data_IF_585925221412
#
_entry.id   IF_585925221412
#
_cell.length_a   1.000
_cell.length_b   1.000
_cell.length_c   1.000
_cell.angle_alpha   90.00
_cell.angle_beta   90.00
_cell.angle_gamma   90.00
#
_symmetry.space_group_name_H-M   'P 1'
#
loop_
_entity.id
_entity.type
_entity.pdbx_description
1 polymer ?
#
# COMPACT_ATOMS: atom_id res chain seq x y z
N UNK A 1 -9.87 12.02 -4.77
CA UNK A 1 -11.44 11.31 -3.95
C UNK A 1 -11.27 12.22 -2.91
N UNK A 2 -12.66 11.97 -2.21
CA UNK A 2 -12.51 12.59 -0.43
C UNK A 2 -12.53 11.76 0.18
N UNK A 3 -11.80 12.43 1.56
CA UNK A 3 -11.30 11.44 2.64
C UNK A 3 -12.24 11.00 3.39
N UNK A 4 -13.44 10.94 3.22
CA UNK A 4 -14.64 10.06 3.37
C UNK A 4 -15.04 8.70 2.48
N UNK A 5 -14.78 9.09 1.19
CA UNK A 5 -14.71 7.49 0.65
C UNK A 5 -13.83 6.82 1.12
N UNK A 6 -12.98 7.64 0.60
CA UNK A 6 -11.21 6.74 1.37
C UNK A 6 -11.59 5.64 2.85
N UNK A 7 -12.12 6.28 3.54
CA UNK A 7 -12.24 5.69 4.99
C UNK A 7 -13.55 4.58 5.06
N UNK A 8 -14.59 4.62 3.99
CA UNK A 8 -15.46 3.74 3.74
C UNK A 8 -15.12 2.89 2.84
N UNK A 9 -14.08 2.70 1.90
CA UNK A 9 -13.54 1.62 1.13
C UNK A 9 -12.67 0.91 1.85
N UNK A 10 -12.08 1.48 2.54
CA UNK A 10 -10.76 0.70 3.60
C UNK A 10 -11.74 0.10 4.69
N UNK A 11 -12.38 0.65 5.59
CA UNK A 11 -13.63 0.17 6.43
C UNK A 11 -14.04 -1.50 5.43
N UNK A 12 -14.19 -1.37 4.62
CA UNK A 12 -15.51 -2.63 3.87
C UNK A 12 -14.15 -3.85 3.44
N UNK A 13 -13.02 -3.28 3.01
CA UNK A 13 -11.82 -4.48 2.68
C UNK A 13 -11.23 -4.58 4.33
N UNK A 14 -11.19 -4.13 4.96
CA UNK A 14 -10.77 -4.83 6.43
C UNK A 14 -11.94 -5.81 7.06
N UNK A 15 -13.33 -5.22 6.61
CA UNK A 15 -14.49 -6.13 7.48
C UNK A 15 -14.65 -7.64 6.28
N UNK A 16 -14.35 -7.87 5.12
CA UNK A 16 -14.30 -8.75 4.24
C UNK A 16 -13.30 -9.41 4.66
N UNK A 17 -11.93 -8.88 4.73
CA UNK A 17 -10.37 -9.66 5.45
C UNK A 17 -10.58 -10.03 6.47
N UNK A 18 -11.30 -9.50 7.62
CA UNK A 18 -11.47 -9.96 8.93
C UNK A 18 -12.77 -11.49 8.66
N UNK A 19 -13.79 -11.32 7.97
CA UNK A 19 -14.98 -12.48 8.11
C UNK A 19 -14.44 -13.93 7.13
N UNK A 20 -13.69 -13.21 5.88
CA UNK A 20 -13.18 -14.44 5.01
C UNK A 20 -12.02 -15.35 5.41
N UNK A 21 -11.01 -14.77 6.36
CA UNK A 21 -10.03 -15.07 6.61
C UNK A 21 -9.87 -15.36 8.39
N UNK A 22 -10.52 -14.24 8.84
CA UNK A 22 -9.91 -13.52 10.45
C UNK A 22 -8.45 -12.99 10.59
N UNK A 23 -8.27 -13.18 12.01
CA UNK A 23 -7.10 -13.00 12.11
C UNK A 23 -5.84 -12.86 10.96
N UNK A 24 -6.41 -13.88 10.67
CA UNK A 24 -4.75 -14.59 9.38
C UNK A 24 -5.11 -13.42 8.05
N UNK A 25 -6.44 -13.53 7.83
CA UNK A 25 -7.23 -13.07 6.50
C UNK A 25 -6.48 -11.43 6.73
N UNK A 26 -7.25 -10.97 7.80
CA UNK A 26 -6.70 -9.86 7.68
C UNK A 26 -5.02 -8.98 8.27
N UNK A 27 -4.21 -10.01 8.46
CA UNK A 27 -2.85 -9.80 8.31
C UNK A 27 -2.11 -10.52 7.25
N UNK A 28 -2.66 -11.04 6.21
CA UNK A 28 -2.68 -11.29 4.52
C UNK A 28 -3.11 -9.94 3.82
N UNK A 29 -4.11 -9.05 4.13
CA UNK A 29 -4.99 -8.50 3.61
C UNK A 29 -4.00 -7.26 3.63
N UNK A 30 -3.16 -6.86 4.88
CA UNK A 30 -2.54 -5.69 5.11
C UNK A 30 -0.71 -5.94 4.25
N UNK A 31 -0.01 -7.37 4.85
CA UNK A 31 1.01 -7.76 3.56
C UNK A 31 0.37 -7.53 2.38
N UNK A 32 -0.29 -7.78 1.82
CA UNK A 32 -0.62 -8.10 0.23
C UNK A 32 -1.15 -6.62 -0.25
N UNK A 33 -1.85 -5.73 0.61
CA UNK A 33 -2.03 -4.47 0.45
C UNK A 33 -0.87 -3.49 0.20
N UNK A 34 0.29 -3.66 1.43
CA UNK A 34 1.46 -3.25 1.11
C UNK A 34 2.31 -3.78 0.24
N UNK A 35 2.46 -4.55 -0.27
CA UNK A 35 3.42 -5.37 -1.35
C UNK A 35 2.36 -4.51 -2.31
N UNK A 36 1.28 -5.14 -2.91
CA UNK A 36 0.78 -3.89 -3.90
C UNK A 36 1.16 -2.29 -4.15
N UNK A 37 0.74 -2.05 -3.12
CA UNK A 37 1.56 -0.19 -2.64
C UNK A 37 2.40 -0.17 -2.82
N UNK A 38 3.57 -0.96 -2.49
CA UNK A 38 5.28 -0.69 -2.72
C UNK A 38 5.16 -0.83 -4.29
N UNK A 39 4.86 -2.01 -5.14
CA UNK A 39 5.01 -2.25 -6.68
C UNK A 39 4.30 -1.11 -7.16
N UNK A 40 3.31 -0.69 -6.73
CA UNK A 40 2.17 0.40 -7.61
C UNK A 40 2.92 1.52 -7.32
N UNK A 41 3.89 2.03 -6.11
CA UNK A 41 4.61 3.19 -5.94
C UNK A 41 5.74 3.43 -6.99
N UNK A 42 6.48 2.33 -7.01
CA UNK A 42 7.44 2.01 -7.89
C UNK A 42 7.09 2.01 -9.28
N UNK A 43 6.33 1.36 -9.69
CA UNK A 43 5.98 1.69 -11.43
C UNK A 43 5.62 3.05 -11.52
N UNK A 44 4.71 3.63 -10.40
CA UNK A 44 4.03 5.16 -10.94
C UNK A 44 5.38 6.30 -10.63
N UNK A 45 6.40 5.47 -10.55
CA UNK A 45 8.01 6.57 -10.24
C UNK A 45 7.73 7.67 -9.51
N UNK A 46 7.29 7.46 -8.27
CA UNK A 46 6.79 8.21 -7.27
C UNK A 46 8.05 8.22 -6.14
N UNK A 47 8.69 6.39 -5.87
CA UNK A 47 9.60 5.80 -5.42
C UNK A 47 10.80 6.06 -6.53
N UNK A 48 11.40 7.00 -6.49
CA UNK A 48 12.57 6.63 -7.59
C UNK A 48 13.64 6.35 -6.73
N UNK A 49 13.76 4.34 -6.64
CA UNK A 49 15.03 4.47 -6.01
C UNK A 49 16.75 4.95 -6.35
N UNK A 50 16.27 5.17 -7.89
CA UNK A 50 17.39 5.59 -8.32
C UNK A 50 17.80 7.21 -7.70
N UNK A 51 16.81 8.39 -7.78
CA UNK A 51 16.97 9.56 -7.66
C UNK A 51 17.32 9.50 -5.71
N UNK A 52 17.07 8.48 -5.27
CA UNK A 52 17.60 8.16 -3.88
C UNK A 52 19.46 7.89 -3.52
N UNK A 53 19.48 7.11 -4.85
CA UNK A 53 21.22 6.17 -5.31
C UNK A 53 21.88 7.18 -5.77
N UNK A 54 21.61 8.19 -6.67
CA UNK A 54 22.44 8.93 -7.58
C UNK A 54 22.37 10.61 -6.40
N UNK A 55 21.53 10.67 -5.18
CA UNK A 55 21.78 11.80 -4.44
C UNK A 55 23.19 12.22 -3.68
N UNK A 56 23.98 11.33 -3.76
CA UNK A 56 24.91 10.97 -3.30
C UNK A 56 26.09 11.17 -3.68
N UNK A 57 26.11 11.86 -5.62
CA UNK A 57 27.31 12.05 -6.44
C UNK A 57 27.36 13.18 -6.90
N UNK A 58 26.72 14.17 -6.38
CA UNK A 58 27.34 15.69 -6.72
C UNK A 58 27.12 16.28 -5.44
N UNK A 59 28.23 16.70 -4.43
CA UNK A 59 29.70 17.43 -4.98
C UNK A 59 29.67 18.58 -3.58
#
# INVERSE_FOLDING_TARGET
MSVPSTGLIAGILLAIAATTGGFTGFLLAVVLGAVGWLVAAQLSGQVDIRAIFVGRRRG
#
